data_IF_306599729372
#
_entry.id   IF_306599729372
#
_cell.length_a   1.000
_cell.length_b   1.000
_cell.length_c   1.000
_cell.angle_alpha   90.00
_cell.angle_beta   90.00
_cell.angle_gamma   90.00
#
_symmetry.space_group_name_H-M   'P 1'
#
loop_
_entity.id
_entity.type
_entity.pdbx_description
1 polymer ?
#
# COMPACT_ATOMS: atom_id res chain seq x y z
N UNK A 1 -7.88 -5.26 -16.01
CA UNK A 1 -8.93 -5.46 -16.65
C UNK A 1 -9.08 -4.48 -18.36
N UNK A 2 -9.36 -5.21 -19.11
CA UNK A 2 -9.61 -4.41 -20.14
C UNK A 2 -11.09 -4.11 -20.66
N UNK A 3 -12.15 -4.06 -19.13
CA UNK A 3 -13.50 -3.83 -19.27
C UNK A 3 -13.84 -3.25 -18.13
N UNK A 4 -14.87 -2.31 -18.25
CA UNK A 4 -15.06 -1.25 -16.84
C UNK A 4 -15.92 -2.41 -16.22
N UNK A 5 -15.77 -2.22 -14.92
CA UNK A 5 -16.50 -3.17 -14.29
C UNK A 5 -18.14 -2.42 -14.19
N UNK A 6 -19.00 -3.65 -14.02
CA UNK A 6 -20.38 -3.11 -14.46
C UNK A 6 -21.31 -3.87 -13.36
N UNK A 7 -22.52 -3.38 -13.41
CA UNK A 7 -23.57 -4.32 -12.20
C UNK A 7 -23.70 -5.79 -12.98
N UNK A 8 -23.60 -5.80 -14.51
CA UNK A 8 -23.50 -7.70 -14.87
C UNK A 8 -21.95 -8.28 -14.19
N UNK A 9 -22.07 -7.84 -13.47
CA UNK A 9 -20.52 -8.91 -12.88
C UNK A 9 -21.51 -10.09 -11.90
N UNK A 10 -21.10 -11.03 -12.23
CA UNK A 10 -21.18 -12.55 -11.24
C UNK A 10 -21.04 -11.71 -9.67
N UNK A 11 -22.86 -12.24 -8.86
CA UNK A 11 -22.44 -11.80 -7.45
C UNK A 11 -21.82 -12.61 -6.83
N UNK A 12 -20.97 -13.66 -7.08
CA UNK A 12 -19.68 -14.21 -6.47
C UNK A 12 -18.19 -13.48 -6.84
N UNK A 13 -18.28 -12.38 -7.07
CA UNK A 13 -16.80 -11.74 -7.36
C UNK A 13 -16.17 -10.86 -6.16
N UNK A 14 -14.95 -11.58 -6.10
CA UNK A 14 -14.29 -11.09 -5.14
C UNK A 14 -13.80 -9.37 -5.39
N UNK A 15 -13.71 -8.72 -4.36
CA UNK A 15 -12.65 -7.13 -4.63
C UNK A 15 -11.35 -7.22 -3.69
N UNK A 16 -10.53 -6.82 -4.54
CA UNK A 16 -9.12 -6.89 -3.85
C UNK A 16 -9.03 -5.11 -4.07
N UNK A 17 -8.75 -5.08 -2.90
CA UNK A 17 -8.47 -4.15 -2.64
C UNK A 17 -7.27 -3.73 -1.52
N UNK A 18 -6.32 -2.35 -1.97
CA UNK A 18 -4.83 -2.17 -1.59
C UNK A 18 -4.17 -0.69 -1.79
N UNK A 19 -2.83 -1.38 -1.71
CA UNK A 19 -2.16 -0.23 -2.77
C UNK A 19 -1.57 -0.87 -3.98
N UNK A 20 -0.35 -0.24 -4.36
CA UNK A 20 0.60 -0.92 -5.26
C UNK A 20 1.01 -2.16 -5.50
N UNK A 21 1.21 -2.95 -4.43
CA UNK A 21 1.40 -4.62 -4.44
C UNK A 21 -0.52 -5.56 -5.04
N UNK A 22 -1.54 -4.53 -4.54
CA UNK A 22 -2.85 -4.82 -5.39
C UNK A 22 -3.28 -4.36 -6.80
N UNK A 23 -2.42 -3.34 -6.98
CA UNK A 23 -2.47 -3.20 -8.17
C UNK A 23 -1.16 -3.64 -9.27
N UNK A 24 -0.67 -4.58 -8.70
CA UNK A 24 0.43 -5.40 -9.65
C UNK A 24 1.38 -4.46 -10.20
N UNK A 25 2.01 -3.34 -9.66
CA UNK A 25 3.10 -2.77 -10.31
C UNK A 25 4.00 -3.57 -10.65
N UNK A 26 4.82 -3.14 -11.93
CA UNK A 26 5.53 -3.83 -12.51
C UNK A 26 5.24 -5.19 -13.25
N UNK A 27 4.47 -5.59 -13.31
CA UNK A 27 4.23 -6.49 -14.39
C UNK A 27 3.17 -6.15 -15.09
N UNK A 28 2.50 -6.88 -16.36
CA UNK A 28 1.79 -6.85 -17.46
C UNK A 28 0.50 -7.48 -16.53
N UNK A 29 -0.58 -6.76 -16.53
CA UNK A 29 -1.81 -6.94 -16.42
C UNK A 29 -1.78 -8.68 -15.86
N UNK A 30 -1.95 -9.63 -17.32
CA UNK A 30 -2.26 -10.83 -17.21
C UNK A 30 -1.18 -11.83 -16.36
N UNK A 31 -0.14 -10.99 -15.46
CA UNK A 31 0.79 -11.25 -14.69
C UNK A 31 0.45 -10.70 -13.08
N UNK A 32 -0.35 -10.17 -12.91
CA UNK A 32 -1.06 -9.57 -11.77
C UNK A 32 -1.78 -10.29 -10.42
N UNK A 33 -1.31 -10.14 -9.46
CA UNK A 33 -1.90 -11.38 -8.94
C UNK A 33 -3.35 -11.50 -8.77
N UNK A 34 -4.31 -10.10 -9.40
CA UNK A 34 -5.84 -10.50 -9.45
C UNK A 34 -6.31 -11.15 -10.51
N UNK A 35 -5.87 -11.39 -11.73
CA UNK A 35 -5.59 -11.68 -13.12
C UNK A 35 -5.10 -13.33 -12.70
N UNK A 36 -4.01 -13.94 -11.83
CA UNK A 36 -3.69 -15.00 -12.07
C UNK A 36 -4.85 -15.86 -10.85
N UNK A 37 -4.94 -15.02 -9.91
CA UNK A 37 -5.97 -15.41 -8.84
C UNK A 37 -7.26 -16.13 -9.56
N UNK A 38 -7.87 -14.78 -11.05
CA UNK A 38 -9.36 -14.93 -11.13
C UNK A 38 -9.30 -16.66 -11.71
N UNK A 39 -8.29 -16.60 -12.87
CA UNK A 39 -8.09 -17.78 -13.57
C UNK A 39 -7.88 -18.91 -12.94
N UNK A 40 -7.14 -18.96 -11.63
CA UNK A 40 -6.79 -19.91 -10.69
C UNK A 40 -7.91 -20.78 -10.14
N UNK A 41 -8.66 -19.94 -9.57
CA UNK A 41 -10.31 -19.88 -8.93
C UNK A 41 -11.29 -20.12 -9.92
N UNK A 42 -11.56 -19.78 -10.98
CA UNK A 42 -12.25 -19.21 -11.98
C UNK A 42 -13.19 -18.59 -11.44
N UNK A 43 -13.22 -17.50 -10.62
CA UNK A 43 -14.25 -16.47 -10.10
C UNK A 43 -13.61 -15.15 -10.33
N UNK A 44 -14.53 -14.15 -10.47
CA UNK A 44 -14.27 -12.94 -11.68
C UNK A 44 -13.29 -12.52 -9.53
N UNK A 45 -12.66 -11.60 -10.12
CA UNK A 45 -11.28 -10.51 -8.85
C UNK A 45 -11.62 -9.41 -9.66
N UNK A 46 -12.30 -8.52 -9.18
CA UNK A 46 -12.40 -7.00 -9.10
C UNK A 46 -11.48 -6.27 -8.51
N UNK A 47 -10.04 -6.21 -9.59
CA UNK A 47 -9.14 -5.93 -9.06
C UNK A 47 -8.87 -3.39 -8.86
N UNK A 48 -9.17 -3.24 -7.03
CA UNK A 48 -9.54 -1.99 -6.84
C UNK A 48 -7.94 -1.42 -5.94
N UNK A 49 -6.80 -2.46 -6.17
CA UNK A 49 -5.84 -2.09 -5.81
C UNK A 49 -5.25 -0.14 -6.62
N UNK A 50 -4.34 0.20 -5.78
CA UNK A 50 -3.52 1.75 -6.53
C UNK A 50 -2.99 2.45 -6.07
N UNK A 51 -1.82 2.21 -6.78
CA UNK A 51 -0.37 2.64 -6.41
C UNK A 51 -0.50 4.52 -5.79
N UNK A 52 0.77 5.16 -5.92
CA UNK A 52 0.86 6.11 -5.82
C UNK A 52 0.62 6.86 -4.24
N UNK A 53 0.76 6.30 -3.50
CA UNK A 53 0.51 6.28 -1.84
C UNK A 53 -0.76 6.78 -1.52
N UNK A 54 -1.54 5.09 -1.86
CA UNK A 54 -3.04 5.18 -1.58
C UNK A 54 -2.72 4.17 -0.26
N UNK A 55 -3.34 4.60 0.73
CA UNK A 55 -3.39 3.64 2.05
C UNK A 55 -4.70 3.58 2.48
N UNK A 56 -4.98 3.23 4.03
CA UNK A 56 -6.29 2.68 4.18
C UNK A 56 -7.67 3.57 3.97
N UNK A 57 -6.84 5.08 4.64
CA UNK A 57 -8.26 6.24 3.78
C UNK A 57 -9.06 6.24 3.04
N UNK A 58 -7.67 6.33 1.64
CA UNK A 58 -8.49 6.27 0.58
C UNK A 58 -8.91 4.89 0.07
N UNK A 59 -8.57 3.42 0.78
CA UNK A 59 -8.75 2.41 0.39
C UNK A 59 -10.39 2.32 0.81
N UNK A 60 -10.63 3.14 2.65
CA UNK A 60 -12.32 2.86 2.42
C UNK A 60 -13.30 3.43 1.78
N UNK A 61 -12.40 5.00 1.08
CA UNK A 61 -13.42 5.86 0.56
C UNK A 61 -13.88 5.37 -0.34
N UNK A 62 -12.36 4.65 -1.33
CA UNK A 62 -12.90 4.11 -2.68
C UNK A 62 -14.14 2.31 -2.57
N UNK A 63 -13.56 1.53 -1.46
CA UNK A 63 -14.14 0.65 -1.07
C UNK A 63 -15.84 1.46 -1.02
N UNK A 64 -16.20 2.59 0.22
CA UNK A 64 -17.27 2.87 0.45
C UNK A 64 -18.57 3.35 -0.67
N UNK A 65 -17.70 4.37 -1.71
CA UNK A 65 -18.16 5.34 -2.81
C UNK A 65 -18.27 4.21 -4.22
N UNK A 66 -17.52 3.34 -4.25
CA UNK A 66 -17.38 2.94 -5.56
C UNK A 66 -17.30 1.02 -5.38
N UNK A 67 -16.17 0.20 -4.81
CA UNK A 67 -16.46 -1.22 -5.06
C UNK A 67 -17.57 -1.58 -4.54
N UNK A 68 -18.62 -0.97 -3.50
CA UNK A 68 -19.58 -2.06 -2.31
C UNK A 68 -20.59 -1.74 -3.75
N UNK A 69 -20.71 -0.63 -4.64
CA UNK A 69 -21.59 -0.35 -5.60
C UNK A 69 -21.68 -2.05 -6.35
N UNK A 70 -20.41 -2.41 -6.92
CA UNK A 70 -20.62 -3.47 -7.81
C UNK A 70 -20.78 -4.79 -7.21
N UNK A 71 -21.34 -6.32 -7.85
CA UNK A 71 -22.10 -7.19 -7.06
C UNK A 71 -20.54 -8.30 -6.63
N UNK A 72 -20.44 -8.26 -5.65
CA UNK A 72 -19.30 -9.11 -4.30
C UNK A 72 -19.97 -9.67 -3.96
N UNK A 73 -19.29 -10.65 -3.03
CA UNK A 73 -19.61 -11.26 -1.95
C UNK A 73 -18.22 -11.32 -1.13
N UNK A 74 -17.06 -11.67 -1.38
CA UNK A 74 -16.06 -11.52 -0.89
C UNK A 74 -15.19 -10.15 -0.82
N UNK A 75 -13.70 -10.13 0.25
CA UNK A 75 -12.67 -9.07 0.20
C UNK A 75 -11.83 -9.76 0.27
N UNK A 76 -10.75 -9.41 -0.25
CA UNK A 76 -9.39 -9.39 -0.11
C UNK A 76 -8.80 -8.24 0.23
N UNK A 77 -8.26 -7.97 1.09
CA UNK A 77 -7.88 -6.58 1.56
C UNK A 77 -6.04 -6.96 1.72
N UNK A 78 -5.17 -6.06 1.37
CA UNK A 78 -3.92 -6.10 0.70
C UNK A 78 -3.30 -4.69 1.71
N UNK A 79 -2.93 -5.53 3.10
CA UNK A 79 -2.05 -4.07 4.20
C UNK A 79 -0.83 -4.43 4.13
N UNK A 80 -0.22 -3.78 3.97
CA UNK A 80 1.28 -3.37 3.58
C UNK A 80 1.82 -2.40 4.70
N UNK A 81 2.60 -2.91 5.79
CA UNK A 81 3.02 -1.70 7.32
C UNK A 81 3.82 -0.45 6.59
N UNK A 82 4.48 -1.22 5.72
CA UNK A 82 5.48 -0.41 4.93
C UNK A 82 5.00 0.88 4.65
N UNK A 83 3.87 0.78 4.15
CA UNK A 83 3.45 2.31 3.26
C UNK A 83 2.16 2.65 4.36
N UNK A 84 1.62 2.44 4.66
CA UNK A 84 -0.35 2.33 5.04
C UNK A 84 -0.15 2.97 6.40
N UNK A 85 0.77 2.79 7.07
CA UNK A 85 0.98 3.50 8.47
C UNK A 85 1.40 4.74 8.43
N UNK A 86 1.95 4.61 7.33
CA UNK A 86 2.51 6.52 6.86
C UNK A 86 1.72 7.08 5.94
N UNK A 87 0.73 6.56 5.03
CA UNK A 87 0.55 7.35 3.59
C UNK A 87 -0.75 8.35 4.36
N UNK A 88 -1.42 7.97 5.19
CA UNK A 88 -2.45 9.23 5.26
C UNK A 88 -2.08 10.08 6.32
N UNK A 89 -1.32 9.56 6.99
CA UNK A 89 -0.56 10.68 7.93
C UNK A 89 0.20 11.90 7.44
N UNK A 90 -0.22 12.78 7.34
CA UNK A 90 0.27 14.32 7.28
C UNK A 90 1.37 14.46 7.47
N UNK A 91 1.83 14.68 9.07
CA UNK A 91 3.02 14.63 9.74
C UNK A 91 4.04 14.35 8.67
N UNK A 92 4.07 13.10 7.83
CA UNK A 92 5.07 12.37 7.55
C UNK A 92 5.49 12.72 5.69
N UNK A 93 3.98 13.54 5.32
CA UNK A 93 4.14 14.32 4.22
C UNK A 93 4.76 15.91 3.85
N UNK A 94 4.67 16.26 5.42
CA UNK A 94 4.65 17.35 5.16
C UNK A 94 6.11 18.20 5.94
N UNK A 95 6.73 17.01 6.35
CA UNK A 95 8.12 16.80 6.79
C UNK A 95 9.29 16.08 5.42
N UNK A 96 9.03 16.05 4.44
CA UNK A 96 9.08 15.57 2.77
C UNK A 96 9.01 16.84 2.34
N UNK A 97 10.45 16.90 0.89
CA UNK A 97 10.17 17.76 0.17
C UNK A 97 8.87 18.11 -0.64
N UNK A 98 7.77 17.15 -0.25
CA UNK A 98 7.22 16.92 -1.58
C UNK A 98 5.50 17.67 -0.37
N UNK A 99 5.92 18.40 -0.74
CA UNK A 99 5.12 19.12 0.92
C UNK A 99 2.96 19.40 0.24
N UNK A 100 3.07 19.38 -1.26
CA UNK A 100 1.55 19.61 -1.27
C UNK A 100 0.72 18.41 -2.32
N UNK A 101 0.11 17.27 -1.74
CA UNK A 101 -0.51 16.67 -2.07
C UNK A 101 -1.96 16.79 -1.61
N UNK A 102 -2.58 17.37 -2.84
CA UNK A 102 -4.36 17.05 -2.31
C UNK A 102 -4.66 15.56 -1.80
N UNK A 103 -4.79 15.44 -1.60
CA UNK A 103 -5.50 13.92 -0.97
C UNK A 103 -5.95 13.83 0.76
N UNK A 104 -7.27 13.10 0.64
CA UNK A 104 -7.27 12.67 2.09
C UNK A 104 -6.23 12.67 3.28
N UNK A 105 -6.62 12.65 4.12
CA UNK A 105 -5.31 12.24 5.42
C UNK A 105 -6.49 11.53 6.56
N UNK A 106 -6.10 11.60 7.50
CA UNK A 106 -6.73 11.16 9.10
C UNK A 106 -6.07 12.08 9.78
N UNK A 107 -7.33 12.62 10.48
CA UNK A 107 -6.82 13.66 11.80
C UNK A 107 -7.40 12.78 13.11
N UNK A 108 -7.13 12.89 14.05
CA UNK A 108 -7.37 12.66 15.46
C UNK A 108 -8.25 13.07 16.06
N UNK A 109 -9.06 13.06 16.38
CA UNK A 109 -10.17 13.89 17.43
C UNK A 109 -10.29 13.54 18.60
N UNK A 110 -11.53 13.36 19.17
CA UNK A 110 -11.46 12.74 20.93
C UNK A 110 -11.50 11.49 20.76
N UNK A 111 -11.00 10.78 22.44
CA UNK A 111 -11.50 9.32 22.35
C UNK A 111 -10.56 8.34 21.09
N UNK A 112 -9.65 8.39 20.88
CA UNK A 112 -8.94 7.54 19.61
C UNK A 112 -9.84 6.97 18.20
N UNK A 113 -10.93 8.11 18.22
CA UNK A 113 -11.66 8.70 16.90
C UNK A 113 -10.90 9.43 15.80
N UNK A 114 -10.33 9.24 14.77
CA UNK A 114 -10.11 9.48 13.73
C UNK A 114 -11.28 10.60 12.21
N UNK A 115 -11.26 11.46 11.95
CA UNK A 115 -11.94 12.01 10.55
C UNK A 115 -11.08 12.03 9.90
N UNK A 116 -11.80 11.89 8.35
CA UNK A 116 -11.00 11.98 7.01
C UNK A 116 -10.88 14.11 7.27
N UNK A 117 -9.78 14.31 6.64
CA UNK A 117 -9.55 15.38 6.26
C UNK A 117 -8.88 15.77 5.02
N UNK A 118 -9.48 17.09 4.14
CA UNK A 118 -8.87 17.52 3.30
C UNK A 118 -8.03 19.24 3.60
N UNK A 119 -6.50 19.05 3.34
CA UNK A 119 -5.94 20.38 3.74
C UNK A 119 -6.22 21.33 2.74
N UNK A 120 -7.02 22.52 3.06
CA UNK A 120 -7.46 23.81 2.73
C UNK A 120 -6.08 24.49 2.40
N UNK A 121 -5.01 24.15 2.26
CA UNK A 121 -3.97 25.24 1.81
C UNK A 121 -4.44 26.26 0.81
N UNK A 122 -4.65 27.38 0.40
CA UNK A 122 -5.11 28.47 0.05
C UNK A 122 -3.64 28.46 -1.12
N UNK A 123 -3.10 27.78 -2.14
CA UNK A 123 -2.09 28.34 -3.12
C UNK A 123 -2.05 29.33 -3.64
N UNK A 124 -1.54 30.37 -2.64
CA UNK A 124 -0.97 31.38 -2.79
C UNK A 124 0.22 31.29 -4.25
N UNK A 125 -0.56 32.49 -5.39
CA UNK A 125 -0.29 32.28 -6.38
C UNK A 125 0.08 30.81 -7.57
N UNK A 126 -1.46 30.02 -7.44
CA UNK A 126 -1.03 28.74 -8.39
C UNK A 126 -0.56 28.99 -9.71
N UNK A 127 -0.59 29.97 -10.25
CA UNK A 127 -0.57 30.29 -11.40
C UNK A 127 1.19 30.58 -12.15
N UNK A 128 1.91 30.97 -10.93
CA UNK A 128 3.80 31.47 -10.91
C UNK A 128 3.88 29.89 -10.53
N UNK A 129 3.40 29.18 -9.40
CA UNK A 129 4.18 27.88 -9.46
C UNK A 129 3.82 27.18 -9.97
N UNK A 130 2.68 26.56 -10.52
CA UNK A 130 2.48 25.97 -11.40
C UNK A 130 3.58 26.07 -13.31
N UNK A 131 3.59 27.26 -13.60
CA UNK A 131 4.26 27.45 -14.94
C UNK A 131 5.76 27.27 -14.02
N UNK A 132 6.15 27.88 -13.33
CA UNK A 132 8.57 27.43 -12.68
C UNK A 132 7.83 25.77 -12.87
N UNK A 133 6.59 25.12 -12.06
CA UNK A 133 6.91 23.55 -12.06
C UNK A 133 6.78 22.83 -13.40
N UNK A 134 5.83 23.38 -14.45
CA UNK A 134 5.41 23.19 -15.33
C UNK A 134 7.09 23.19 -16.67
N UNK A 135 7.73 24.74 -16.73
CA UNK A 135 8.56 24.61 -17.22
C UNK A 135 9.93 23.49 -16.74
N UNK A 136 9.91 23.74 -15.49
CA UNK A 136 11.35 22.85 -14.68
C UNK A 136 11.15 21.28 -15.12
N UNK A 137 9.91 20.90 -14.93
CA UNK A 137 9.43 19.50 -15.31
C UNK A 137 9.87 19.03 -16.97
N UNK A 138 9.65 20.00 -17.55
CA UNK A 138 9.10 20.05 -19.38
C UNK A 138 10.56 20.21 -19.64
N UNK A 139 12.03 20.53 -18.61
CA UNK A 139 13.24 20.79 -19.08
C UNK A 139 13.86 19.48 -18.45
N UNK A 140 13.62 18.99 -17.33
CA UNK A 140 13.85 18.13 -16.68
C UNK A 140 13.65 16.64 -17.39
N UNK A 141 12.17 16.88 -17.93
CA UNK A 141 12.25 15.07 -18.74
C UNK A 141 12.77 15.31 -20.33
N UNK A 142 12.82 16.46 -20.71
CA UNK A 142 13.91 16.72 -21.86
C UNK A 142 15.06 16.39 -22.14
N UNK A 143 15.68 16.66 -20.74
CA UNK A 143 17.06 16.56 -19.91
C UNK A 143 17.19 15.01 -20.03
N UNK A 144 16.56 14.23 -19.48
CA UNK A 144 16.32 13.16 -19.13
C UNK A 144 16.31 12.08 -20.49
N UNK A 145 15.31 12.72 -21.43
CA UNK A 145 15.36 11.66 -22.53
C UNK A 145 16.24 11.81 -23.50
N UNK A 146 16.83 13.01 -23.71
CA UNK A 146 18.05 13.40 -24.80
C UNK A 146 19.42 13.36 -24.46
N UNK A 147 19.75 13.23 -22.94
CA UNK A 147 20.89 13.57 -22.86
C UNK A 147 21.31 12.24 -22.08
N UNK A 148 22.73 11.69 -22.60
CA UNK A 148 23.54 10.34 -21.72
C UNK A 148 23.57 11.33 -20.13
N UNK A 149 24.15 12.04 -20.46
CA UNK A 149 25.23 13.03 -19.05
C UNK A 149 23.88 13.23 -18.00
N UNK A 150 22.71 13.45 -18.29
CA UNK A 150 21.47 13.50 -16.93
C UNK A 150 21.24 12.31 -16.75
N UNK A 151 21.12 11.41 -17.50
CA UNK A 151 21.23 9.85 -16.62
C UNK A 151 22.33 9.26 -16.07
N UNK A 152 23.47 9.79 -16.46
CA UNK A 152 24.45 9.72 -15.97
C UNK A 152 24.56 10.21 -14.69
N UNK A 153 24.42 11.22 -14.37
CA UNK A 153 24.21 12.34 -12.93
C UNK A 153 23.07 11.68 -12.49
N UNK A 154 21.71 11.51 -12.63
CA UNK A 154 20.86 10.72 -11.95
C UNK A 154 21.59 9.12 -11.30
N UNK A 155 21.83 8.29 -12.03
CA UNK A 155 22.67 7.21 -11.23
C UNK A 155 23.64 7.30 -10.61
N UNK A 156 24.30 8.25 -10.51
CA UNK A 156 25.69 8.52 -10.10
C UNK A 156 25.12 9.48 -8.42
N UNK A 157 24.09 10.21 -8.45
CA UNK A 157 23.49 10.64 -7.33
C UNK A 157 23.05 9.69 -6.73
N UNK A 158 22.37 8.60 -7.08
CA UNK A 158 21.33 6.92 -7.09
C UNK A 158 22.82 6.45 -6.24
N UNK A 159 23.91 5.97 -6.77
CA UNK A 159 25.23 5.60 -6.59
C UNK A 159 25.59 6.10 -4.97
N UNK A 160 25.60 7.59 -5.20
CA UNK A 160 26.12 7.98 -3.87
C UNK A 160 25.22 8.19 -2.80
N UNK A 161 24.07 8.41 -2.93
CA UNK A 161 23.04 8.13 -1.87
C UNK A 161 22.77 6.71 -1.51
N UNK A 162 23.28 5.94 -2.22
CA UNK A 162 23.32 4.47 -1.42
C UNK A 162 24.67 4.14 -0.62
N UNK A 163 25.69 5.06 -1.36
CA UNK A 163 26.82 5.05 0.21
C UNK A 163 27.38 6.20 1.10
N UNK A 164 26.12 7.55 1.18
CA UNK A 164 26.37 8.43 1.85
C UNK A 164 24.90 7.70 2.41
N UNK A 165 24.24 7.27 2.74
CA UNK A 165 23.26 6.59 3.55
C UNK A 165 23.68 6.72 4.66
N UNK A 166 24.52 7.85 5.65
CA UNK A 166 23.73 8.24 6.97
C UNK A 166 22.35 8.06 6.93
N UNK A 167 21.53 7.42 7.65
CA UNK A 167 20.33 7.38 8.08
C UNK A 167 20.19 9.09 8.48
N UNK A 168 19.41 10.06 7.51
CA UNK A 168 19.22 11.02 7.11
C UNK A 168 18.00 11.00 8.08
N UNK A 169 17.82 10.19 9.17
CA UNK A 169 16.70 10.28 10.28
C UNK A 169 16.68 11.65 10.29
N UNK A 170 15.05 12.29 9.32
CA UNK A 170 14.95 13.81 9.47
C UNK A 170 14.61 13.82 10.99
N UNK A 171 15.11 14.66 11.55
CA UNK A 171 14.89 14.86 13.14
C UNK A 171 13.17 15.78 13.33
N UNK A 172 12.28 15.19 12.89
CA UNK A 172 10.91 15.49 13.02
C UNK A 172 10.49 15.15 14.41
N UNK A 173 11.34 14.12 15.38
CA UNK A 173 10.43 13.26 16.39
C UNK A 173 9.93 12.52 16.16
N UNK A 174 9.36 12.41 14.78
CA UNK A 174 8.67 10.83 14.93
C UNK A 174 9.61 9.58 14.87
N UNK A 175 9.44 9.02 15.33
CA UNK A 175 10.41 7.67 15.23
C UNK A 175 11.45 7.01 13.77
N UNK A 176 11.94 6.14 13.91
CA UNK A 176 13.19 5.64 13.04
C UNK A 176 12.61 4.45 12.53
N UNK A 177 11.44 3.29 13.08
CA UNK A 177 11.15 2.57 12.54
C UNK A 177 10.82 2.16 11.01
N UNK A 178 10.60 1.23 10.45
CA UNK A 178 10.11 1.00 9.15
C UNK A 178 9.39 -0.02 9.16
N UNK A 179 8.07 -0.37 7.80
CA UNK A 179 7.53 -1.72 7.93
C UNK A 179 6.68 -2.29 9.55
N UNK A 180 7.17 -3.30 8.96
CA UNK A 180 6.49 -4.08 10.74
C UNK A 180 7.34 -3.71 12.19
N UNK A 181 8.05 -2.87 12.06
CA UNK A 181 8.97 -2.65 13.37
C UNK A 181 8.43 -1.04 13.47
N UNK A 182 7.65 -0.53 12.52
CA UNK A 182 7.76 0.93 12.89
C UNK A 182 6.89 1.07 13.99
N UNK A 183 6.83 2.53 14.58
CA UNK A 183 6.56 2.63 15.74
C UNK A 183 5.85 4.12 16.95
N UNK A 184 5.62 4.78 15.28
CA UNK A 184 4.90 5.84 15.84
C UNK A 184 3.37 5.45 16.11
N UNK A 185 2.77 5.80 17.16
CA UNK A 185 1.70 4.84 17.49
C UNK A 185 0.43 5.75 17.29
N UNK A 186 0.31 7.13 16.69
CA UNK A 186 -0.37 8.10 16.28
C UNK A 186 -0.80 7.55 14.51
N UNK A 187 0.37 7.18 13.89
CA UNK A 187 0.37 6.98 12.69
C UNK A 187 -0.51 5.66 12.61
N UNK A 188 -0.04 4.24 13.49
CA UNK A 188 -0.04 3.16 13.40
C UNK A 188 -1.98 3.32 13.86
N UNK A 189 -2.07 3.54 15.01
CA UNK A 189 -3.73 3.56 15.42
C UNK A 189 -4.53 4.40 14.00
N UNK A 190 -3.86 5.51 13.61
CA UNK A 190 -4.56 6.55 12.64
C UNK A 190 -5.05 5.07 11.36
N UNK A 191 -4.03 4.43 10.61
CA UNK A 191 -4.24 3.58 9.60
C UNK A 191 -4.87 2.86 10.30
N UNK A 192 -4.44 1.85 11.45
CA UNK A 192 -5.34 0.85 11.96
C UNK A 192 -7.09 0.97 11.59
N UNK A 193 -6.98 2.43 12.31
CA UNK A 193 -9.02 2.73 12.34
C UNK A 193 -9.80 3.07 10.95
N UNK A 194 -9.11 3.20 9.93
CA UNK A 194 -9.74 3.15 8.72
C UNK A 194 -9.33 2.06 7.93
N UNK A 195 -8.22 1.30 8.62
CA UNK A 195 -8.59 -0.29 7.91
C UNK A 195 -9.56 -1.10 8.59
N UNK A 196 -10.09 -0.85 10.13
CA UNK A 196 -11.42 -1.22 10.71
C UNK A 196 -12.35 -1.02 10.29
N UNK A 197 -12.13 0.88 9.62
CA UNK A 197 -13.68 1.19 9.34
C UNK A 197 -14.16 0.28 7.88
N UNK A 198 -12.80 0.42 6.68
CA UNK A 198 -13.13 -0.67 5.76
C UNK A 198 -13.53 -1.92 5.77
N UNK A 199 -13.37 -2.54 6.74
CA UNK A 199 -14.21 -4.00 7.12
C UNK A 199 -15.44 -4.35 7.68
N UNK A 200 -15.58 -3.12 8.73
CA UNK A 200 -16.87 -2.89 8.90
C UNK A 200 -18.07 -2.74 7.66
N UNK A 201 -17.75 -1.60 6.68
CA UNK A 201 -18.49 -1.41 5.76
C UNK A 201 -18.22 -2.54 4.59
N UNK A 202 -17.49 -3.52 4.81
CA UNK A 202 -17.77 -4.92 4.00
C UNK A 202 -18.33 -6.02 4.93
N UNK A 203 -18.68 -5.62 6.40
CA UNK A 203 -19.29 -6.60 7.17
C UNK A 203 -20.51 -7.57 6.47
N UNK A 204 -21.51 -7.10 5.75
CA UNK A 204 -22.18 -8.40 5.23
C UNK A 204 -21.48 -8.95 4.14
N UNK A 205 -20.48 -9.20 3.64
CA UNK A 205 -19.72 -9.84 3.34
C UNK A 205 -19.50 -11.72 3.39
N UNK A 206 -19.49 -12.62 2.69
CA UNK A 206 -19.43 -13.35 3.59
C UNK A 206 -17.72 -14.43 3.96
N UNK A 207 -16.71 -13.52 3.19
CA UNK A 207 -15.54 -13.53 4.08
C UNK A 207 -14.74 -12.19 3.38
N UNK A 208 -14.27 -11.69 4.90
CA UNK A 208 -12.98 -10.94 4.31
C UNK A 208 -11.98 -11.81 4.88
N UNK A 209 -10.34 -11.20 3.93
CA UNK A 209 -9.44 -11.44 4.23
C UNK A 209 -8.52 -10.60 4.09
N UNK A 210 -7.83 -10.11 5.14
CA UNK A 210 -6.97 -9.74 5.19
C UNK A 210 -5.36 -9.82 5.17
N UNK A 211 -4.70 -9.79 4.12
CA UNK A 211 -3.93 -10.05 3.55
C UNK A 211 -2.53 -9.14 4.32
N UNK A 212 -1.45 -9.79 5.49
CA UNK A 212 -0.20 -8.24 5.67
C UNK A 212 0.88 -8.83 4.77
N UNK A 213 1.57 -8.12 3.84
CA UNK A 213 2.20 -7.88 3.32
C UNK A 213 4.01 -7.33 3.93
N UNK A 214 5.16 -8.48 3.98
CA UNK A 214 6.09 -7.79 4.72
C UNK A 214 6.70 -7.01 3.50
N UNK A 215 7.73 -6.08 4.18
CA UNK A 215 9.27 -5.83 3.03
C UNK A 215 10.02 -6.73 3.28
N UNK A 216 11.30 -6.41 2.22
CA UNK A 216 12.98 -6.94 2.66
C UNK A 216 13.44 -6.32 3.78
N UNK A 217 13.05 -5.79 3.99
CA UNK A 217 13.34 -4.84 5.49
C UNK A 217 12.84 -5.73 7.12
N UNK A 218 11.99 -6.46 6.98
CA UNK A 218 10.95 -7.01 7.58
C UNK A 218 11.58 -8.27 7.69
N UNK A 219 11.70 -9.15 6.66
CA UNK A 219 13.06 -10.27 6.87
C UNK A 219 14.22 -10.11 7.36
N UNK A 220 14.95 -8.61 6.87
CA UNK A 220 16.43 -8.35 7.68
C UNK A 220 16.35 -8.07 9.18
N UNK A 221 14.85 -7.30 9.93
CA UNK A 221 15.00 -7.52 11.02
C UNK A 221 14.81 -8.51 11.78
N UNK A 222 13.58 -9.43 11.02
CA UNK A 222 13.16 -10.84 11.53
C UNK A 222 14.38 -11.71 11.64
N UNK A 223 15.30 -12.19 10.54
CA UNK A 223 16.33 -12.60 10.48
C UNK A 223 17.69 -12.18 11.82
N UNK A 224 17.64 -10.90 12.00
CA UNK A 224 18.30 -10.35 13.45
C UNK A 224 17.34 -10.63 14.42
N UNK A 225 17.09 -11.24 15.21
CA UNK A 225 16.18 -11.63 15.97
C UNK A 225 14.80 -11.21 16.63
N UNK A 226 14.67 -10.04 16.01
CA UNK A 226 13.64 -9.13 16.05
C UNK A 226 11.92 -9.91 16.12
N UNK A 227 11.74 -10.28 17.09
CA UNK A 227 9.49 -10.24 16.67
C UNK A 227 8.97 -9.29 16.85
N UNK A 228 8.16 -9.11 15.63
CA UNK A 228 6.89 -8.26 15.30
C UNK A 228 5.20 -8.59 16.17
N UNK A 229 5.14 -10.07 16.67
CA UNK A 229 4.45 -10.52 17.18
C UNK A 229 3.58 -10.13 18.17
N UNK A 230 4.72 -9.44 18.59
CA UNK A 230 4.40 -9.20 20.16
C UNK A 230 4.31 -7.68 20.12
N UNK A 231 4.34 -6.73 18.67
CA UNK A 231 4.00 -5.44 18.66
C UNK A 231 2.66 -5.12 18.46
N UNK A 232 2.16 -3.79 19.43
CA UNK A 232 1.08 -2.85 19.80
C UNK A 232 0.20 -3.60 18.15
N UNK A 233 0.27 -2.71 17.17
CA UNK A 233 0.10 -2.50 15.91
C UNK A 233 -1.04 -4.07 15.51
N UNK A 234 0.56 -5.09 15.63
CA UNK A 234 0.23 -6.55 15.28
C UNK A 234 -1.23 -7.21 16.12
N UNK A 235 -0.66 -7.12 17.40
CA UNK A 235 -2.16 -6.83 18.39
C UNK A 235 -3.30 -6.54 18.06
N UNK A 236 -3.31 -5.19 17.71
CA UNK A 236 -4.55 -4.62 17.12
C UNK A 236 -5.17 -4.89 16.12
N UNK A 237 -4.31 -5.16 14.78
CA UNK A 237 -5.04 -5.86 13.79
C UNK A 237 -5.59 -7.47 13.94
N UNK A 238 -5.18 -8.45 14.59
CA UNK A 238 -5.71 -9.14 15.08
C UNK A 238 -6.91 -9.37 15.73
N UNK A 239 -6.81 -8.28 16.64
CA UNK A 239 -8.18 -8.19 17.40
C UNK A 239 -9.35 -7.16 16.58
N UNK A 240 -9.22 -6.46 15.31
CA UNK A 240 -9.56 -5.75 14.61
C UNK A 240 -9.68 -6.70 13.77
N UNK A 241 -9.42 -7.84 12.98
CA UNK A 241 -9.91 -9.16 12.83
C UNK A 241 -10.86 -10.02 13.54
N UNK A 242 -11.13 -10.10 14.47
CA UNK A 242 -11.59 -11.05 15.70
C UNK A 242 -12.82 -10.06 15.55
N UNK A 243 -12.90 -8.91 15.74
CA UNK A 243 -14.35 -8.05 16.21
C UNK A 243 -14.98 -7.51 14.36
N UNK A 244 -14.44 -7.57 13.20
CA UNK A 244 -15.17 -7.47 11.93
C UNK A 244 -15.45 -8.62 11.69
N UNK A 245 -14.61 -9.95 12.66
CA UNK A 245 -15.17 -11.56 11.33
C UNK A 245 -14.45 -11.86 10.52
N UNK A 246 -13.01 -11.66 10.48
CA UNK A 246 -12.14 -11.40 8.77
C UNK A 246 -11.19 -12.42 9.33
N UNK A 247 -10.66 -12.44 8.36
CA UNK A 247 -9.10 -14.12 8.31
C UNK A 247 -8.28 -12.85 8.38
N UNK A 248 -7.21 -13.13 9.00
CA UNK A 248 -5.85 -12.22 8.91
C UNK A 248 -5.15 -13.55 8.38
N UNK A 249 -4.26 -13.01 7.79
CA UNK A 249 -2.96 -14.00 6.85
C UNK A 249 -1.75 -13.47 6.68
N UNK A 250 -1.10 -13.41 7.12
CA UNK A 250 0.17 -12.90 7.13
C UNK A 250 1.54 -13.62 6.58
N UNK A 251 2.02 -12.87 5.05
CA UNK A 251 2.64 -13.65 4.41
C UNK A 251 3.92 -14.08 4.81
N UNK A 252 4.50 -13.20 5.87
CA UNK A 252 5.42 -13.49 6.74
C UNK A 252 5.96 -14.55 7.45
N UNK A 253 4.35 -15.66 7.51
CA UNK A 253 4.63 -16.84 8.05
C UNK A 253 4.89 -18.01 6.84
N UNK A 254 4.81 -17.38 5.99
CA UNK A 254 4.71 -18.87 4.85
C UNK A 254 6.24 -18.55 3.65
N UNK A 255 7.23 -17.43 4.31
CA UNK A 255 8.51 -17.36 3.67
C UNK A 255 9.42 -17.33 4.36
N UNK A 256 10.53 -17.53 4.06
CA UNK A 256 11.89 -17.27 4.25
C UNK A 256 12.17 -15.98 3.49
N UNK A 257 13.29 -15.44 4.05
CA UNK A 257 13.93 -14.15 3.43
C UNK A 257 14.53 -14.50 1.76
N UNK A 258 15.05 -15.52 1.83
CA UNK A 258 15.37 -16.33 0.45
C UNK A 258 14.63 -16.37 -0.52
N UNK A 259 13.21 -16.65 -0.13
CA UNK A 259 12.21 -17.01 -1.08
C UNK A 259 11.69 -15.67 -1.41
N UNK A 260 11.51 -14.70 -0.73
CA UNK A 260 11.02 -13.42 -1.03
C UNK A 260 11.67 -12.69 -1.79
N UNK A 261 13.28 -12.94 -2.00
CA UNK A 261 14.41 -11.99 -2.36
C UNK A 261 14.28 -12.29 -3.85
N UNK A 262 13.70 -13.40 -4.27
CA UNK A 262 12.78 -14.37 -5.57
C UNK A 262 12.29 -13.38 -6.22
N UNK A 263 11.45 -13.40 -5.30
CA UNK A 263 9.59 -13.16 -5.62
C UNK A 263 9.26 -11.23 -5.74
N UNK A 264 11.02 -10.32 -5.82
CA UNK A 264 10.04 -9.04 -6.22
C UNK A 264 11.45 -8.70 -6.10
N UNK A 265 10.98 -7.02 -7.12
CA UNK A 265 11.91 -6.31 -8.10
C UNK A 265 13.06 -6.20 -7.56
N UNK A 266 14.37 -6.06 -7.63
CA UNK A 266 15.20 -5.45 -6.78
C UNK A 266 15.60 -4.22 -6.85
N UNK A 267 14.92 -3.63 -7.59
CA UNK A 267 14.99 -1.93 -7.61
C UNK A 267 14.35 -1.24 -6.93
N UNK A 268 12.81 -2.02 -6.17
CA UNK A 268 11.27 -1.31 -5.53
C UNK A 268 11.10 -1.94 -4.67
N UNK A 269 10.92 -3.51 -4.68
CA UNK A 269 10.52 -4.24 -3.70
C UNK A 269 8.94 -4.71 -3.83
N UNK A 270 8.01 -4.40 -5.82
CA UNK A 270 7.17 -4.79 -5.51
C UNK A 270 7.50 -6.70 -5.78
N UNK A 271 6.21 -7.05 -6.13
CA UNK A 271 6.14 -8.43 -6.81
C UNK A 271 6.81 -8.32 -8.59
N UNK A 272 7.43 -9.14 -8.92
CA UNK A 272 7.49 -10.01 -9.91
C UNK A 272 6.43 -10.69 -10.69
N UNK A 273 6.84 -11.25 -11.69
CA UNK A 273 5.86 -12.58 -12.06
C UNK A 273 5.77 -13.62 -11.19
N UNK A 274 7.01 -13.75 -10.84
CA UNK A 274 6.67 -15.14 -9.75
C UNK A 274 6.20 -14.79 -8.58
N UNK A 275 6.25 -13.66 -7.94
CA UNK A 275 5.96 -13.26 -6.71
C UNK A 275 4.33 -13.43 -6.89
N UNK A 276 3.74 -12.50 -7.52
CA UNK A 276 2.18 -12.07 -7.57
C UNK A 276 1.85 -13.95 -7.94
N UNK A 277 2.48 -15.02 -8.51
CA UNK A 277 2.00 -16.41 -9.28
C UNK A 277 2.11 -16.87 -8.03
N UNK A 278 2.63 -16.97 -7.15
CA UNK A 278 2.88 -17.69 -5.67
C UNK A 278 2.29 -17.36 -4.66
N UNK A 279 1.96 -15.73 -4.74
CA UNK A 279 1.08 -15.54 -3.64
C UNK A 279 -0.48 -15.76 -3.78
N UNK A 280 -0.26 -15.94 -5.27
CA UNK A 280 -1.79 -15.84 -5.70
C UNK A 280 -2.00 -17.65 -5.44
N UNK A 281 -0.99 -18.53 -5.74
CA UNK A 281 -1.30 -20.60 -5.41
C UNK A 281 -1.31 -20.09 -4.14
N UNK A 282 -0.48 -19.63 -2.87
CA UNK A 282 -0.88 -19.56 -1.62
C UNK A 282 -2.18 -19.16 -0.84
N UNK A 283 -2.65 -18.30 -1.86
CA UNK A 283 -4.73 -17.72 -1.58
C UNK A 283 -5.10 -18.62 -1.88
N UNK A 284 -4.92 -18.93 -2.95
CA UNK A 284 -5.84 -20.38 -3.53
C UNK A 284 -6.21 -21.45 -2.67
N UNK A 285 -5.10 -21.94 -2.20
CA UNK A 285 -4.60 -23.26 -1.68
C UNK A 285 -5.09 -23.42 -0.08
N UNK A 286 -4.53 -21.71 0.87
CA UNK A 286 -5.37 -21.60 1.71
C UNK A 286 -7.27 -21.10 2.36
N UNK A 287 -7.74 -20.77 1.26
CA UNK A 287 -9.08 -20.08 1.08
C UNK A 287 -9.75 -20.20 0.13
N UNK A 288 -9.78 -21.49 -1.13
CA UNK A 288 -10.24 -21.74 -2.07
C UNK A 288 -10.67 -23.47 -2.08
N UNK A 289 -9.29 -23.65 -1.85
CA UNK A 289 -9.63 -24.99 -2.09
C UNK A 289 -10.11 -25.73 -0.45
#
# INVERSE_FOLDING_TARGET
DNEPYDENLPKNSIILIGDSMAEGIGVNLENTFAEVLEKEIGRKVLNFGSAAFFGPVQEEILYRTLASELPHNEMIYFFLPANDFTENDRRWWTSRLNKFRHRPYFRKIKNNEYEVFYPNEKIKNKFLISLKSFIFHRIQMLAIQYTYTANTLKTINRLYAKFTKKKDVVNTGISSGYGYFFDDHEAIDGSLYFSKKLLLEASNLERRLIVIIPSQIDFDNMYNGKNYKNLKWYLDIKRISSQTNSILFDLADHFEKEDWEKMVHTCDGHWDIYGNSIVAELIKKNFFE
#
